data_IF_333450496590
#
_entry.id   IF_333450496590
#
_cell.length_a   1.000
_cell.length_b   1.000
_cell.length_c   1.000
_cell.angle_alpha   90.00
_cell.angle_beta   90.00
_cell.angle_gamma   90.00
#
_symmetry.space_group_name_H-M   'P 1'
#
loop_
_entity.id
_entity.type
_entity.pdbx_description
1 polymer ?
#
# COMPACT_ATOMS: atom_id res chain seq x y z
N UNK A 1 -12.26 9.75 -6.90
CA UNK A 1 -12.55 10.76 -6.21
C UNK A 1 -13.53 11.61 -6.20
N UNK A 2 -13.13 12.17 -8.05
CA UNK A 2 -14.02 13.20 -8.71
C UNK A 2 -15.46 12.66 -8.93
N UNK A 3 -15.70 11.21 -8.62
CA UNK A 3 -17.06 10.82 -8.98
C UNK A 3 -17.64 11.13 -7.53
N UNK A 4 -16.68 10.35 -6.46
CA UNK A 4 -17.34 11.03 -4.72
C UNK A 4 -17.41 12.23 -4.66
N UNK A 5 -17.09 13.50 -5.34
CA UNK A 5 -17.29 14.61 -5.14
C UNK A 5 -18.42 15.05 -5.77
N UNK A 6 -19.12 14.75 -6.89
CA UNK A 6 -19.92 14.84 -7.94
C UNK A 6 -21.17 14.47 -7.29
N UNK A 7 -21.25 13.21 -6.72
CA UNK A 7 -22.10 13.07 -5.64
C UNK A 7 -22.13 13.24 -4.65
N UNK A 8 -21.25 14.05 -3.05
CA UNK A 8 -21.89 14.60 -2.35
C UNK A 8 -22.45 16.49 -3.10
N UNK A 9 -21.64 17.00 -4.10
CA UNK A 9 -21.60 18.19 -4.64
C UNK A 9 -23.04 18.05 -5.38
N UNK A 10 -23.61 16.48 -5.50
CA UNK A 10 -25.19 17.21 -6.04
C UNK A 10 -26.62 16.09 -4.62
N UNK A 11 -26.01 16.87 -3.39
CA UNK A 11 -26.70 16.15 -2.37
C UNK A 11 -26.98 15.05 -2.03
N UNK A 12 -25.75 13.98 -2.32
CA UNK A 12 -26.67 12.72 -2.60
C UNK A 12 -25.52 11.99 -1.19
N UNK A 13 -25.85 11.16 -0.78
CA UNK A 13 -25.44 10.41 0.27
C UNK A 13 -23.94 9.29 -0.29
N UNK A 14 -22.85 9.67 -0.25
CA UNK A 14 -21.94 9.04 -0.56
C UNK A 14 -20.87 8.21 0.30
N UNK A 15 -21.71 6.38 0.00
CA UNK A 15 -20.66 5.88 0.49
C UNK A 15 -19.28 4.98 0.12
N UNK A 16 -18.42 5.71 1.09
CA UNK A 16 -17.39 5.63 0.87
C UNK A 16 -16.54 6.42 1.65
N UNK A 17 -14.74 6.66 1.17
CA UNK A 17 -13.89 7.33 1.64
C UNK A 17 -13.82 8.69 1.21
N UNK A 18 -14.07 10.13 2.24
CA UNK A 18 -13.65 11.02 1.34
C UNK A 18 -13.03 11.51 0.64
N UNK A 19 -13.19 12.28 -0.39
CA UNK A 19 -12.32 12.19 -1.68
C UNK A 19 -11.17 12.55 -1.74
N UNK A 20 -10.87 13.48 -1.02
CA UNK A 20 -9.11 13.94 -0.03
C UNK A 20 -8.90 12.72 -0.01
N UNK A 21 -8.97 11.50 1.41
CA UNK A 21 -8.83 10.65 1.75
C UNK A 21 -8.11 9.69 0.12
N UNK A 22 -9.21 9.66 -0.76
CA UNK A 22 -8.91 9.13 -1.81
C UNK A 22 -7.76 9.56 -2.96
N UNK A 23 -7.76 10.42 -2.89
CA UNK A 23 -6.61 11.14 -3.49
C UNK A 23 -5.70 11.09 -2.80
N UNK A 24 -5.01 11.07 -1.48
CA UNK A 24 -3.72 11.68 -1.04
C UNK A 24 -3.32 9.49 -0.90
N UNK A 25 -4.41 8.63 -0.14
CA UNK A 25 -3.66 7.62 -0.38
C UNK A 25 -3.58 6.79 -1.55
N UNK A 26 -4.40 7.56 -2.74
CA UNK A 26 -3.67 6.69 -4.15
C UNK A 26 -2.65 7.51 -4.83
N UNK A 27 -2.16 7.94 -4.46
CA UNK A 27 -0.77 8.65 -5.04
C UNK A 27 0.02 7.98 -3.91
N UNK A 28 0.52 7.26 -4.47
CA UNK A 28 2.29 6.71 -3.96
C UNK A 28 3.12 7.34 -2.87
N UNK A 29 3.59 8.57 -3.29
CA UNK A 29 4.09 9.27 -2.76
C UNK A 29 3.55 9.69 -1.32
N UNK A 30 2.62 10.68 -1.27
CA UNK A 30 1.27 10.62 -0.80
C UNK A 30 0.75 10.00 0.97
N UNK A 31 0.88 8.62 0.26
CA UNK A 31 0.57 7.81 0.70
C UNK A 31 1.77 7.14 1.96
N UNK A 32 2.91 7.14 1.32
CA UNK A 32 4.22 6.89 2.19
C UNK A 32 4.28 7.56 3.12
N UNK A 33 4.18 8.88 2.52
CA UNK A 33 4.53 10.23 3.73
C UNK A 33 3.20 10.15 4.68
N UNK A 34 1.80 9.82 4.36
CA UNK A 34 1.16 9.94 5.16
C UNK A 34 1.62 8.75 6.46
N UNK A 35 1.65 7.55 5.45
CA UNK A 35 2.09 6.56 6.65
C UNK A 35 3.35 6.69 7.63
N UNK A 36 4.43 7.67 6.93
CA UNK A 36 5.67 8.00 7.90
C UNK A 36 5.14 8.55 8.95
N UNK A 37 4.26 9.75 8.70
CA UNK A 37 3.80 10.82 9.94
C UNK A 37 3.04 9.78 10.79
N UNK A 38 2.13 8.73 10.34
CA UNK A 38 1.48 7.66 11.37
C UNK A 38 2.27 6.95 11.79
N UNK A 39 4.03 6.81 11.63
CA UNK A 39 4.80 6.23 12.11
C UNK A 39 4.87 4.57 12.05
N UNK A 40 4.07 4.34 10.88
CA UNK A 40 4.51 2.77 9.82
C UNK A 40 5.09 2.68 9.44
N UNK A 41 5.41 1.13 9.76
CA UNK A 41 6.91 0.62 9.10
C UNK A 41 6.70 0.40 7.48
N UNK A 42 8.15 1.04 7.77
CA UNK A 42 8.19 1.35 6.09
C UNK A 42 10.02 0.54 5.60
N UNK A 43 10.32 0.23 4.52
CA UNK A 43 11.67 0.21 4.35
C UNK A 43 12.20 1.10 3.59
N UNK A 44 13.42 1.88 4.41
CA UNK A 44 14.17 2.76 3.85
C UNK A 44 13.61 2.90 2.27
N UNK A 45 13.88 4.58 1.78
CA UNK A 45 13.30 4.53 0.40
C UNK A 45 13.35 5.98 -0.15
N UNK A 46 13.78 6.98 -1.02
CA UNK A 46 14.01 8.03 -1.31
C UNK A 46 12.91 8.95 -0.91
N UNK A 47 12.60 9.56 -0.46
CA UNK A 47 11.50 10.71 -0.69
C UNK A 47 11.23 11.57 -1.75
N UNK A 48 12.23 11.79 -2.60
CA UNK A 48 12.41 12.20 -3.85
C UNK A 48 12.76 11.39 -5.19
N UNK A 49 12.69 11.78 -6.50
CA UNK A 49 13.15 11.14 -7.53
C UNK A 49 14.38 11.16 -7.18
N UNK A 50 15.80 10.07 -7.79
CA UNK A 50 16.37 10.23 -7.53
C UNK A 50 17.60 10.62 -9.33
N UNK A 51 17.95 10.89 -9.25
CA UNK A 51 18.91 12.26 -9.97
C UNK A 51 19.92 11.40 -11.32
N UNK A 52 19.90 10.38 -10.58
CA UNK A 52 21.51 9.77 -11.35
C UNK A 52 21.28 7.82 -10.59
N UNK A 53 22.09 7.61 -11.30
CA UNK A 53 22.62 6.01 -10.64
C UNK A 53 23.22 6.06 -9.18
N UNK A 54 24.53 7.42 -9.31
CA UNK A 54 25.05 7.56 -8.47
C UNK A 54 24.58 7.30 -6.80
N UNK A 55 23.22 8.55 -7.02
CA UNK A 55 22.56 8.56 -5.84
C UNK A 55 21.74 6.51 -4.99
N UNK A 56 21.51 6.19 -6.70
CA UNK A 56 20.89 4.72 -6.06
C UNK A 56 22.34 3.85 -5.45
N UNK A 57 23.09 4.30 -6.00
CA UNK A 57 24.77 3.20 -5.52
C UNK A 57 24.89 3.94 -3.86
N UNK A 58 24.67 5.34 -3.83
CA UNK A 58 25.27 5.85 -2.09
C UNK A 58 23.49 5.31 -1.40
N UNK A 59 22.32 5.39 -1.76
CA UNK A 59 21.43 4.54 -1.14
C UNK A 59 21.75 2.96 -0.84
N UNK A 60 22.00 2.30 -1.80
CA UNK A 60 22.83 1.03 -1.65
C UNK A 60 23.72 1.03 -0.81
N UNK A 61 24.56 1.75 -0.93
CA UNK A 61 25.85 1.99 0.41
C UNK A 61 25.29 1.38 2.09
N UNK A 62 24.49 2.78 1.82
CA UNK A 62 23.57 3.27 3.25
C UNK A 62 22.74 2.55 3.67
N UNK A 63 21.51 1.39 2.77
CA UNK A 63 21.00 0.46 3.69
C UNK A 63 20.69 -0.90 3.23
N UNK A 64 21.58 -1.14 2.20
CA UNK A 64 22.49 -2.51 2.08
C UNK A 64 21.42 -2.43 0.52
N UNK A 65 21.68 -3.46 0.40
CA UNK A 65 21.41 -4.74 -1.13
C UNK A 65 20.18 -5.56 -0.82
N UNK A 66 19.12 -6.02 -1.52
CA UNK A 66 18.73 -5.58 -3.03
C UNK A 66 18.53 -4.32 -2.80
N UNK A 67 18.46 -3.23 -3.74
CA UNK A 67 17.48 -2.43 -3.76
C UNK A 67 16.55 -2.43 -5.36
N UNK A 68 15.26 -1.63 -5.12
CA UNK A 68 14.30 -1.44 -6.15
C UNK A 68 14.44 0.08 -6.48
N UNK A 69 14.65 -0.11 -8.33
CA UNK A 69 14.35 1.02 -9.08
C UNK A 69 13.04 1.21 -9.44
N UNK A 70 12.40 2.07 -9.31
CA UNK A 70 10.68 2.09 -9.23
C UNK A 70 10.81 3.73 -10.05
N UNK A 71 9.54 3.57 -11.15
CA UNK A 71 8.87 4.92 -11.81
C UNK A 71 8.20 5.33 -11.17
N UNK A 72 7.91 6.53 -10.64
CA UNK A 72 7.33 7.20 -10.19
C UNK A 72 5.79 6.86 -10.56
N UNK A 73 5.33 6.89 -11.90
CA UNK A 73 4.36 6.63 -12.14
C UNK A 73 3.71 5.26 -12.62
N UNK A 74 4.76 4.18 -12.45
CA UNK A 74 4.49 2.95 -12.21
C UNK A 74 3.75 2.05 -11.84
N UNK A 75 2.81 1.17 -12.07
CA UNK A 75 2.18 0.01 -11.42
C UNK A 75 2.58 -1.29 -12.55
N UNK A 76 1.85 -2.57 -11.49
CA UNK A 76 1.62 -3.25 -11.78
C UNK A 76 2.62 -4.25 -11.80
N UNK A 77 4.36 -3.35 -11.34
CA UNK A 77 5.89 -4.32 -11.89
C UNK A 77 6.27 -3.71 -12.59
N UNK A 78 5.78 -2.63 -14.09
CA UNK A 78 6.02 -2.05 -14.65
C UNK A 78 7.07 -1.10 -14.49
N UNK A 79 8.13 -1.19 -14.68
CA UNK A 79 9.16 0.12 -14.77
C UNK A 79 9.95 -0.05 -13.03
N UNK A 80 9.92 -1.35 -12.84
CA UNK A 80 10.62 -2.09 -11.69
C UNK A 80 11.97 -2.94 -11.71
N UNK A 81 12.62 -2.17 -11.60
CA UNK A 81 14.02 -3.12 -11.68
C UNK A 81 14.60 -3.32 -10.42
N UNK A 82 15.42 -4.53 -9.66
CA UNK A 82 16.01 -4.82 -8.86
C UNK A 82 17.48 -4.90 -8.75
N UNK A 83 18.25 -4.28 -8.44
CA UNK A 83 19.75 -4.62 -8.36
C UNK A 83 20.32 -5.16 -7.06
N UNK A 84 21.18 -6.39 -7.05
CA UNK A 84 21.33 -7.37 -6.43
C UNK A 84 23.34 -7.27 -5.98
N UNK A 85 23.57 -6.21 -7.00
CA UNK A 85 25.06 -5.91 -6.70
C UNK A 85 24.82 -4.47 -7.43
N UNK A 86 25.86 -3.88 -6.87
CA UNK A 86 26.55 -2.34 -7.12
C UNK A 86 26.72 -1.71 -8.07
N UNK A 87 27.43 -3.04 -9.13
CA UNK A 87 27.92 -3.25 -10.40
C UNK A 87 26.43 -2.95 -11.25
N UNK A 88 25.93 -3.82 -11.10
CA UNK A 88 24.43 -3.75 -11.68
C UNK A 88 23.44 -2.26 -12.04
N UNK A 89 23.84 -1.54 -10.59
CA UNK A 89 22.53 -0.15 -10.64
C UNK A 89 22.74 0.70 -11.60
N UNK A 90 23.92 0.96 -12.36
CA UNK A 90 24.06 2.12 -14.06
C UNK A 90 23.14 1.72 -14.45
N UNK A 91 23.44 0.32 -15.34
CA UNK A 91 22.57 -0.12 -16.44
C UNK A 91 20.75 -0.43 -16.24
N UNK A 92 20.96 -0.87 -14.37
CA UNK A 92 19.08 -1.49 -14.40
C UNK A 92 18.48 0.07 -14.24
N UNK A 93 18.82 1.21 -13.12
CA UNK A 93 18.78 2.58 -13.44
C UNK A 93 18.59 3.21 -14.95
N UNK A 94 19.06 3.55 -15.86
CA UNK A 94 19.01 3.62 -17.07
C UNK A 94 18.35 2.99 -17.82
N UNK A 95 17.84 1.36 -17.74
CA UNK A 95 16.58 0.37 -18.40
C UNK A 95 15.00 1.29 -17.49
N UNK A 96 15.28 1.58 -16.03
CA UNK A 96 14.01 1.90 -15.54
C UNK A 96 13.85 3.25 -16.27
N UNK A 97 14.29 4.33 -16.15
CA UNK A 97 14.76 5.83 -17.09
C UNK A 97 13.84 5.17 -18.31
N UNK A 98 14.31 4.41 -19.44
CA UNK A 98 14.16 4.78 -20.27
C UNK A 98 12.70 3.73 -20.85
N UNK A 99 12.51 2.68 -19.87
CA UNK A 99 10.88 2.23 -20.09
C UNK A 99 9.97 3.34 -19.15
N UNK A 100 10.13 4.16 -18.41
CA UNK A 100 9.65 4.74 -17.30
C UNK A 100 8.94 6.03 -18.69
N UNK A 101 10.10 6.84 -19.31
CA UNK A 101 9.63 7.74 -20.44
C UNK A 101 8.68 7.24 -21.79
N UNK A 102 8.94 5.89 -21.87
CA UNK A 102 8.43 4.84 -23.39
C UNK A 102 7.17 4.83 -22.45
N UNK A 103 6.80 4.52 -21.35
CA UNK A 103 4.85 3.91 -20.69
C UNK A 103 4.55 5.65 -20.51
N UNK A 104 5.14 6.22 -19.96
CA UNK A 104 4.67 6.82 -18.88
C UNK A 104 4.80 8.64 -19.65
N UNK A 105 6.08 8.41 -20.44
CA UNK A 105 6.46 10.11 -21.12
C UNK A 105 7.13 10.77 -19.81
N UNK A 106 7.13 10.40 -18.77
CA UNK A 106 8.55 10.68 -17.74
C UNK A 106 9.36 9.74 -17.01
N UNK A 107 10.49 10.21 -16.61
CA UNK A 107 11.66 8.97 -16.06
C UNK A 107 12.05 9.16 -15.16
N UNK A 108 11.64 9.86 -13.96
CA UNK A 108 11.30 9.70 -12.65
C UNK A 108 11.28 8.51 -11.95
N UNK A 109 12.31 8.33 -11.59
CA UNK A 109 12.19 6.84 -10.43
C UNK A 109 13.08 7.55 -9.05
N UNK A 110 12.35 6.32 -8.57
CA UNK A 110 12.46 6.24 -6.91
C UNK A 110 13.20 4.80 -6.36
N UNK A 111 13.70 5.14 -5.40
CA UNK A 111 14.92 4.05 -5.16
C UNK A 111 14.15 3.38 -3.59
N UNK A 112 13.85 2.02 -2.76
CA UNK A 112 13.44 1.62 -1.76
C UNK A 112 14.54 -0.13 -1.86
N UNK A 113 14.91 -0.16 -0.64
CA UNK A 113 15.70 -1.31 -0.02
C UNK A 113 14.00 -2.50 -0.58
N UNK A 114 14.61 -3.62 -1.50
CA UNK A 114 14.22 -4.51 -1.49
C UNK A 114 14.06 -5.74 -0.86
N UNK A 115 12.50 -6.10 -0.66
CA UNK A 115 12.89 -7.28 0.46
C UNK A 115 12.73 -8.84 -0.60
N UNK A 116 13.52 -9.78 -0.60
CA UNK A 116 12.76 -10.86 -1.30
C UNK A 116 12.04 -11.84 -0.76
N UNK A 117 11.29 -12.26 -1.71
CA UNK A 117 10.08 -13.15 -1.47
C UNK A 117 9.10 -12.77 0.00
N UNK A 118 8.92 -11.67 -0.09
CA UNK A 118 7.74 -11.16 1.22
C UNK A 118 6.52 -11.92 0.64
N UNK A 119 5.72 -11.58 1.72
CA UNK A 119 4.68 -12.40 1.89
C UNK A 119 4.00 -11.06 1.70
N UNK A 120 2.84 -11.01 0.98
CA UNK A 120 2.11 -10.03 0.73
C UNK A 120 0.48 -10.26 1.78
N UNK A 121 0.34 -8.88 2.58
CA UNK A 121 -0.66 -9.23 3.88
C UNK A 121 -1.23 -8.07 4.11
N UNK A 122 -2.40 -8.01 3.64
CA UNK A 122 -3.41 -7.28 3.98
C UNK A 122 -4.38 -7.03 5.34
N UNK A 123 -4.93 -5.88 5.83
CA UNK A 123 -5.74 -5.63 7.04
C UNK A 123 -7.30 -5.01 6.47
N UNK A 124 -8.13 -6.14 6.49
CA UNK A 124 -9.46 -5.52 6.56
C UNK A 124 -9.75 -4.42 7.41
N UNK A 125 -10.18 -3.32 6.91
CA UNK A 125 -10.35 -2.06 8.22
C UNK A 125 -11.89 -1.34 7.79
N UNK A 126 -12.41 -1.00 8.67
CA UNK A 126 -14.14 -0.26 8.51
C UNK A 126 -13.35 0.98 9.96
N UNK A 127 -13.77 2.24 9.21
CA UNK A 127 -13.27 3.59 10.02
C UNK A 127 -15.00 4.24 9.51
N UNK A 128 -15.34 4.92 10.64
CA UNK A 128 -16.70 5.53 11.05
C UNK A 128 -16.38 7.15 11.27
N UNK A 129 -17.15 8.39 10.71
CA UNK A 129 -17.29 9.07 10.52
C UNK A 129 -16.53 10.18 11.84
N UNK A 130 -16.58 9.36 13.29
CA UNK A 130 -16.04 9.98 14.67
C UNK A 130 -14.39 9.93 14.54
N UNK A 131 -13.91 8.73 13.55
CA UNK A 131 -12.62 8.64 13.48
C UNK A 131 -12.05 7.41 14.14
N UNK A 132 -12.82 6.64 14.58
CA UNK A 132 -13.10 5.63 14.95
C UNK A 132 -12.27 4.42 13.64
N UNK A 133 -11.72 3.70 13.60
CA UNK A 133 -11.26 2.59 13.10
C UNK A 133 -10.47 1.04 13.63
N UNK A 134 -11.52 0.23 13.23
CA UNK A 134 -11.56 -1.56 13.24
C UNK A 134 -10.62 -2.06 12.17
N UNK A 135 -10.23 -2.84 12.86
CA UNK A 135 -9.13 -3.61 11.94
C UNK A 135 -10.40 -5.16 12.03
N UNK A 136 -11.00 -5.91 10.89
CA UNK A 136 -11.86 -6.73 10.92
C UNK A 136 -11.24 -7.91 10.98
N UNK A 137 -9.94 -8.04 10.10
CA UNK A 137 -9.27 -9.43 10.05
C UNK A 137 -8.16 -9.29 9.07
N UNK A 138 -7.18 -10.13 8.63
CA UNK A 138 -5.88 -9.97 7.95
C UNK A 138 -5.95 -10.80 6.86
N UNK A 139 -5.57 -10.54 5.92
CA UNK A 139 -5.72 -11.74 4.89
C UNK A 139 -4.14 -12.10 4.52
N UNK A 140 -3.74 -13.18 3.70
CA UNK A 140 -2.74 -13.71 2.92
C UNK A 140 -2.78 -13.53 1.58
N UNK A 141 -1.92 -12.76 0.86
CA UNK A 141 -2.58 -12.49 -0.75
C UNK A 141 -1.45 -12.71 -1.28
N UNK A 142 -0.36 -13.70 -0.69
CA UNK A 142 1.09 -13.79 -1.67
C UNK A 142 0.66 -14.50 -2.66
N UNK A 143 0.36 -15.90 -2.84
CA UNK A 143 0.06 -16.59 -4.07
C UNK A 143 -0.70 -15.70 -4.72
N UNK A 144 0.08 -15.40 -6.33
CA UNK A 144 0.10 -13.96 -7.45
C UNK A 144 0.63 -14.79 -8.43
N UNK A 145 0.18 -14.23 -9.37
CA UNK A 145 0.49 -14.66 -10.56
C UNK A 145 0.72 -13.66 -11.36
N UNK A 146 1.84 -12.94 -11.89
CA UNK A 146 2.29 -11.35 -12.67
C UNK A 146 1.41 -10.23 -11.75
N UNK A 147 1.97 -10.60 -10.37
CA UNK A 147 0.95 -9.38 -9.30
C UNK A 147 -0.52 -9.60 -9.12
N UNK A 148 -1.20 -10.47 -9.80
CA UNK A 148 -2.62 -10.70 -9.38
C UNK A 148 -2.91 -11.52 -8.54
N UNK A 149 -3.99 -11.67 -7.26
CA UNK A 149 -3.98 -12.34 -6.13
C UNK A 149 -4.23 -13.24 -7.08
N UNK A 150 -4.38 -14.37 -6.82
CA UNK A 150 -5.28 -15.94 -7.16
C UNK A 150 -5.75 -16.88 -5.85
N UNK A 151 -5.56 -16.35 -5.00
CA UNK A 151 -5.54 -16.98 -3.68
C UNK A 151 -5.41 -16.50 -2.60
N UNK A 152 -6.48 -16.23 -1.71
CA UNK A 152 -6.53 -15.34 -0.58
C UNK A 152 -6.88 -15.82 0.85
N UNK A 153 -6.18 -15.99 1.82
CA UNK A 153 -6.36 -16.74 2.96
C UNK A 153 -6.71 -16.03 4.06
N UNK A 154 -7.77 -15.81 4.97
CA UNK A 154 -7.62 -14.98 5.94
C UNK A 154 -8.45 -15.98 7.45
N UNK A 155 -7.51 -15.97 8.69
CA UNK A 155 -6.72 -14.74 8.95
C UNK A 155 -5.29 -15.41 8.33
N UNK A 156 -3.79 -14.44 7.96
CA UNK A 156 -2.86 -14.54 7.76
C UNK A 156 -2.26 -15.91 8.57
N UNK A 157 -1.82 -16.98 7.90
CA UNK A 157 -1.99 -18.22 9.43
C UNK A 157 -0.37 -17.88 9.51
N UNK A 158 0.43 -17.60 9.52
CA UNK A 158 1.95 -17.10 9.90
C UNK A 158 2.12 -16.18 10.73
N UNK A 159 1.86 -14.80 10.81
CA UNK A 159 1.72 -14.03 11.38
C UNK A 159 2.04 -14.65 12.63
N UNK A 160 3.21 -13.78 13.73
CA UNK A 160 3.08 -13.70 15.40
C UNK A 160 2.21 -13.25 16.10
N UNK A 161 2.10 -12.66 17.15
CA UNK A 161 1.09 -11.84 17.76
C UNK A 161 1.55 -10.59 17.67
N UNK A 162 2.95 -10.62 17.85
CA UNK A 162 3.46 -9.00 17.99
C UNK A 162 3.36 -8.18 16.34
N UNK A 163 3.78 -9.32 15.18
CA UNK A 163 3.40 -8.70 13.89
C UNK A 163 1.80 -8.60 13.56
N UNK A 164 0.89 -8.73 14.15
CA UNK A 164 -0.46 -9.06 14.03
C UNK A 164 -0.54 -7.45 14.57
N UNK A 165 0.39 -7.16 16.00
CA UNK A 165 -0.64 -5.85 16.69
C UNK A 165 0.63 -4.98 15.78
N UNK A 166 1.10 -4.96 15.11
CA UNK A 166 2.10 -3.88 14.79
C UNK A 166 1.54 -3.68 13.44
N UNK A 167 1.02 -4.70 12.57
CA UNK A 167 0.15 -4.30 11.51
C UNK A 167 -1.22 -3.85 11.58
N UNK A 168 -2.05 -4.11 12.80
CA UNK A 168 -3.34 -3.60 13.41
C UNK A 168 -2.99 -2.24 13.33
N UNK A 169 -2.23 -2.07 14.72
CA UNK A 169 -1.71 -0.33 14.93
C UNK A 169 -1.39 0.65 13.72
N UNK A 170 -0.33 -0.23 12.63
CA UNK A 170 -0.14 0.67 11.49
C UNK A 170 -1.35 1.14 11.00
N UNK A 171 -2.59 0.16 10.51
CA UNK A 171 -3.34 0.67 9.85
C UNK A 171 -4.34 1.47 10.61
N UNK A 172 -4.89 1.44 11.72
CA UNK A 172 -5.54 2.62 12.74
C UNK A 172 -4.56 3.88 12.35
N UNK A 173 -3.64 3.97 12.79
CA UNK A 173 -2.51 5.14 12.39
C UNK A 173 -2.76 5.33 11.45
N UNK A 174 -2.15 4.88 9.96
CA UNK A 174 -2.58 5.24 8.42
C UNK A 174 -4.12 5.70 8.29
N UNK A 175 -5.16 5.06 8.65
CA UNK A 175 -6.53 5.63 8.44
C UNK A 175 -6.74 6.84 8.88
N UNK A 176 -6.66 6.98 10.28
CA UNK A 176 -6.61 7.93 11.13
C UNK A 176 -5.60 9.36 10.67
N UNK A 177 -4.63 8.92 9.99
CA UNK A 177 -3.79 10.36 10.04
C UNK A 177 -4.35 10.50 8.62
N UNK A 178 -5.23 10.08 7.38
CA UNK A 178 -5.97 10.35 6.39
C UNK A 178 -7.16 11.22 6.36
N UNK A 179 -7.68 10.49 7.31
CA UNK A 179 -9.10 11.11 7.66
C UNK A 179 -10.08 10.25 6.92
N UNK A 180 -9.51 8.95 7.35
CA UNK A 180 -10.69 7.67 6.69
C UNK A 180 -11.99 7.57 6.84
N UNK A 181 -12.51 7.23 6.13
CA UNK A 181 -14.34 6.50 6.61
C UNK A 181 -14.37 5.88 5.29
N UNK A 182 -14.87 5.05 6.24
CA UNK A 182 -15.96 3.57 5.46
C UNK A 182 -14.86 1.99 5.14
N UNK A 183 -14.97 1.27 4.51
CA UNK A 183 -14.15 0.12 3.88
C UNK A 183 -13.46 0.36 3.48
N UNK A 184 -11.65 -0.03 3.70
CA UNK A 184 -10.89 0.11 3.04
C UNK A 184 -9.62 -0.87 3.47
N UNK A 185 -8.69 -1.10 3.07
CA UNK A 185 -7.45 -2.41 3.17
C UNK A 185 -6.63 -1.60 3.23
N UNK A 186 -5.29 -1.82 4.12
CA UNK A 186 -3.61 -1.34 4.31
C UNK A 186 -3.20 -2.66 3.73
N UNK A 187 -1.88 -2.63 2.54
CA UNK A 187 -1.37 -3.82 2.18
C UNK A 187 0.14 -3.53 3.03
N UNK A 188 0.72 -4.48 3.59
CA UNK A 188 2.06 -4.44 3.65
C UNK A 188 3.10 -5.95 3.00
N UNK A 189 4.03 -5.64 3.09
CA UNK A 189 5.22 -6.89 2.67
C UNK A 189 5.60 -7.07 4.20
N UNK A 190 5.30 -8.66 4.36
CA UNK A 190 6.17 -9.42 5.30
C UNK A 190 7.60 -9.43 5.28
N UNK A 191 8.46 -9.70 5.69
CA UNK A 191 9.84 -10.13 4.98
C UNK A 191 9.91 -11.78 6.10
N UNK A 192 10.66 -12.50 5.34
CA UNK A 192 11.32 -13.92 6.39
C UNK A 192 12.15 -13.83 7.35
N UNK A 193 12.89 -12.32 7.70
CA UNK A 193 13.36 -11.51 9.00
C UNK A 193 12.15 -10.71 10.17
N UNK A 194 10.99 -10.72 9.30
CA UNK A 194 9.79 -10.40 10.26
C UNK A 194 9.72 -8.92 10.13
N UNK A 195 10.36 -8.92 9.16
CA UNK A 195 10.62 -6.83 8.47
C UNK A 195 8.99 -6.98 8.10
N UNK A 196 8.30 -5.50 8.14
CA UNK A 196 7.01 -5.08 8.07
C UNK A 196 7.14 -4.23 7.56
N UNK A 197 6.83 -3.37 6.14
CA UNK A 197 6.66 -2.60 5.38
C UNK A 197 5.48 -2.36 4.82
N UNK A 198 4.74 -1.06 4.73
CA UNK A 198 3.36 -1.09 3.97
C UNK A 198 3.76 -0.69 2.87
N UNK A 199 2.98 -0.87 2.14
CA UNK A 199 2.86 -0.85 0.54
C UNK A 199 1.55 0.68 0.00
N UNK A 200 0.60 -0.07 0.15
CA UNK A 200 -0.31 0.96 -0.17
C UNK A 200 -1.80 0.80 0.68
N UNK A 201 -2.96 2.03 0.51
CA UNK A 201 -4.12 1.11 0.97
C UNK A 201 -5.07 1.83 -0.43
N UNK A 202 -5.80 0.61 -0.48
CA UNK A 202 -7.00 0.40 -1.57
C UNK A 202 -8.10 1.16 -0.76
N UNK A 203 -8.30 2.26 -1.20
CA UNK A 203 -9.70 3.27 -0.85
C UNK A 203 -11.00 2.82 -1.35
N UNK A 204 -11.58 1.50 -0.98
CA UNK A 204 -12.60 0.24 -1.38
C UNK A 204 -12.70 -0.50 -0.45
N UNK A 205 -13.24 -0.69 -0.94
CA UNK A 205 -13.97 -2.72 -0.65
C UNK A 205 -12.92 -3.33 -1.97
N UNK A 206 -12.66 -4.50 -1.66
CA UNK A 206 -11.39 -5.62 -2.66
C UNK A 206 -12.33 -6.47 -3.29
N UNK A 207 -12.41 -7.15 -4.31
CA UNK A 207 -12.89 -8.09 -4.65
C UNK A 207 -12.75 -9.32 -3.79
N UNK A 208 -11.54 -9.82 -3.25
CA UNK A 208 -11.17 -10.47 -2.11
C UNK A 208 -11.78 -10.22 -0.86
N UNK A 209 -13.00 -9.48 -0.42
CA UNK A 209 -13.41 -9.05 0.55
C UNK A 209 -14.22 -10.10 1.41
N UNK A 210 -14.63 -11.56 0.83
CA UNK A 210 -15.44 -12.52 1.12
C UNK A 210 -15.05 -13.16 2.03
N UNK A 211 -13.57 -13.88 1.65
CA UNK A 211 -13.09 -14.68 2.99
C UNK A 211 -12.87 -14.11 4.33
N UNK A 212 -12.79 -12.52 4.28
CA UNK A 212 -12.82 -11.78 5.50
C UNK A 212 -14.41 -12.07 6.27
N UNK A 213 -15.54 -11.58 5.15
CA UNK A 213 -17.02 -11.92 6.35
C UNK A 213 -16.65 -13.56 6.46
N UNK A 214 -16.64 -13.94 5.40
CA UNK A 214 -16.83 -16.13 6.37
C UNK A 214 -16.19 -16.29 7.64
N UNK A 215 -15.16 -15.68 7.90
CA UNK A 215 -14.70 -15.95 9.19
C UNK A 215 -14.60 -14.86 10.16
N UNK A 216 -15.16 -13.72 9.78
CA UNK A 216 -15.28 -12.88 10.94
C UNK A 216 -16.76 -12.74 11.38
N UNK A 217 -17.78 -13.57 10.67
CA UNK A 217 -18.97 -13.74 10.45
C UNK A 217 -19.68 -11.98 10.04
N UNK A 218 -19.20 -11.25 9.39
CA UNK A 218 -19.70 -9.79 9.04
C UNK A 218 -19.90 -9.30 7.90
N UNK A 219 -21.01 -8.68 7.27
CA UNK A 219 -21.12 -8.17 5.73
C UNK A 219 -20.62 -6.97 5.73
N UNK A 220 -19.98 -6.80 5.11
CA UNK A 220 -18.60 -5.69 5.20
C UNK A 220 -19.74 -4.93 4.17
N UNK A 221 -20.42 -5.03 2.99
CA UNK A 221 -21.37 -3.78 2.19
C UNK A 221 -22.22 -3.63 2.92
N UNK A 222 -22.84 -4.40 3.87
CA UNK A 222 -23.64 -3.80 4.77
C UNK A 222 -22.92 -2.31 6.12
N UNK A 223 -21.95 -3.33 6.58
CA UNK A 223 -21.03 -2.08 7.04
C UNK A 223 -20.57 -0.38 6.73
N UNK A 224 -20.22 -0.75 5.36
CA UNK A 224 -20.42 0.01 4.78
C UNK A 224 -21.65 1.30 4.70
N UNK A 225 -23.01 0.77 4.77
CA UNK A 225 -24.21 1.40 4.54
C UNK A 225 -24.49 2.08 5.91
N UNK A 226 -24.36 1.00 6.94
CA UNK A 226 -24.78 1.52 8.61
C UNK A 226 -23.76 2.39 8.96
N UNK A 227 -22.13 2.29 8.43
CA UNK A 227 -21.41 4.09 8.58
C UNK A 227 -21.76 5.34 7.55
N UNK A 228 -22.59 4.97 6.46
CA UNK A 228 -22.87 5.97 6.10
C UNK A 228 -24.29 6.94 6.36
N UNK A 229 -24.65 5.91 7.15
CA UNK A 229 -26.07 6.52 7.84
C UNK A 229 -25.57 6.95 9.02
N UNK A 230 -24.13 6.62 9.83
CA UNK A 230 -24.03 7.49 11.24
C UNK A 230 -23.66 6.46 12.62
N UNK A 231 -24.16 4.90 11.59
CA UNK A 231 -23.66 4.13 13.16
C UNK A 231 -22.24 4.00 13.06
#
# INVERSE_FOLDING_TARGET
ADVAQAVIDAGLTWIGPPPQAIRDLGDKVSARHIAARAGAPQVPGTSDPVTGADEVVTFAKEHGLPVAIKAAFGGGGRGLKVARTLEEIPELYESAVREAVAAFGRGECFVERYLDNPRHVETQCLADAQGNVVVVSTRDCSLQRRHQKLVEEAPAPFLSADQLERLYASSKAILKEAGYVNAGTCEFLVGEDGTISFLEVNTRLQVEHPVTEEVAGIDLVREQFRIAEGG
#
